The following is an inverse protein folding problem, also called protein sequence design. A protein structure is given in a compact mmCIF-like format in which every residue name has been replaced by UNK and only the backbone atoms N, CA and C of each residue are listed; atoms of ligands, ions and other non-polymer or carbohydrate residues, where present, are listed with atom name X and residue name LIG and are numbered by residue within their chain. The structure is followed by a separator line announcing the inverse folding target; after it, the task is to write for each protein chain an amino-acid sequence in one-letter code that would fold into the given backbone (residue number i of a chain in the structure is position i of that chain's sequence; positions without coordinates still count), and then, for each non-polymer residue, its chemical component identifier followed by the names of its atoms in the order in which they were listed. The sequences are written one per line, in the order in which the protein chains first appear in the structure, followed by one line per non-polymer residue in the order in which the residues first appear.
data_IF_825477105442
#
_entry.id   IF_825477105442
#
_cell.length_a   1.000
_cell.length_b   1.000
_cell.length_c   1.000
_cell.angle_alpha   90.00
_cell.angle_beta   90.00
_cell.angle_gamma   90.00
#
_symmetry.space_group_name_H-M   'P 1'
#
loop_
_entity.id
_entity.type
_entity.pdbx_description
1 polymer ?
#
# COMPACT_ATOMS: atom_id res chain seq x y z
N UNK A 1 -46.53 -18.58 -52.49
CA UNK A 1 -46.79 -18.42 -50.65
C UNK A 1 -45.74 -17.76 -50.46
N UNK A 2 -45.73 -16.17 -50.53
CA UNK A 2 -44.56 -15.20 -50.20
C UNK A 2 -44.29 -15.19 -48.64
N UNK A 3 -43.16 -15.60 -48.31
CA UNK A 3 -42.56 -15.41 -46.94
C UNK A 3 -42.42 -13.85 -46.70
N UNK A 4 -43.38 -13.19 -46.02
CA UNK A 4 -43.24 -11.91 -45.52
C UNK A 4 -43.06 -11.97 -44.33
N UNK A 5 -42.16 -11.42 -43.46
CA UNK A 5 -41.78 -11.27 -41.72
C UNK A 5 -40.87 -11.87 -41.46
N UNK A 6 -39.79 -11.29 -41.35
CA UNK A 6 -38.92 -11.45 -39.97
C UNK A 6 -37.73 -9.97 -40.13
N UNK A 7 -38.08 -8.61 -40.49
CA UNK A 7 -37.40 -7.18 -40.22
C UNK A 7 -36.94 -7.10 -38.89
N UNK A 8 -38.23 -7.81 -37.84
CA UNK A 8 -37.87 -6.93 -36.30
C UNK A 8 -36.86 -7.51 -35.05
N UNK A 9 -36.54 -9.45 -35.63
CA UNK A 9 -35.65 -9.73 -34.74
C UNK A 9 -34.10 -10.02 -34.86
N UNK A 10 -33.57 -9.10 -35.76
CA UNK A 10 -32.33 -8.60 -35.99
C UNK A 10 -31.81 -7.14 -35.23
N UNK A 11 -32.91 -6.39 -35.08
CA UNK A 11 -32.74 -5.10 -34.01
C UNK A 11 -33.06 -5.33 -32.54
N UNK A 12 -34.00 -6.39 -32.23
CA UNK A 12 -34.39 -6.82 -31.15
C UNK A 12 -32.79 -7.57 -30.53
N UNK A 13 -32.15 -8.60 -31.18
CA UNK A 13 -31.09 -8.91 -30.66
C UNK A 13 -29.83 -8.27 -30.63
N UNK A 14 -29.95 -7.01 -31.23
CA UNK A 14 -28.76 -6.61 -31.16
C UNK A 14 -29.04 -4.87 -29.67
N UNK A 15 -30.26 -4.67 -29.42
CA UNK A 15 -30.27 -3.95 -28.64
C UNK A 15 -30.52 -4.83 -27.21
N UNK A 16 -30.46 -6.20 -27.51
CA UNK A 16 -30.37 -7.36 -25.86
C UNK A 16 -29.12 -7.88 -26.03
N UNK A 17 -27.99 -8.01 -26.82
CA UNK A 17 -26.64 -7.89 -27.29
C UNK A 17 -26.10 -6.07 -26.40
N UNK A 18 -27.17 -5.66 -26.99
CA UNK A 18 -26.21 -3.90 -26.17
C UNK A 18 -26.45 -4.09 -24.85
N UNK A 19 -27.56 -3.95 -24.25
CA UNK A 19 -28.08 -4.17 -22.94
C UNK A 19 -26.80 -5.22 -22.40
N UNK A 20 -27.03 -6.02 -22.48
CA UNK A 20 -25.64 -7.35 -21.74
C UNK A 20 -24.34 -6.68 -22.03
N UNK A 21 -24.31 -6.18 -22.88
CA UNK A 21 -22.71 -5.78 -23.05
C UNK A 21 -22.76 -4.18 -21.69
N UNK A 22 -23.30 -3.64 -22.04
CA UNK A 22 -23.84 -2.07 -20.69
C UNK A 22 -23.96 -3.33 -19.17
N UNK A 23 -24.68 -4.01 -19.06
CA UNK A 23 -24.21 -4.39 -17.44
C UNK A 23 -23.66 -5.36 -17.42
N UNK A 24 -22.24 -6.26 -18.38
CA UNK A 24 -20.90 -6.87 -18.06
C UNK A 24 -20.00 -5.55 -17.72
N UNK A 25 -19.65 -4.12 -18.56
CA UNK A 25 -19.51 -2.77 -18.20
C UNK A 25 -19.24 -2.69 -17.28
N UNK A 26 -20.57 -2.58 -16.48
CA UNK A 26 -20.74 -1.69 -15.74
C UNK A 26 -20.19 -2.93 -13.66
N UNK A 27 -20.34 -4.31 -14.27
CA UNK A 27 -19.96 -5.17 -13.46
C UNK A 27 -18.28 -4.95 -13.12
N UNK A 28 -18.24 -5.11 -14.22
CA UNK A 28 -16.25 -5.12 -14.25
C UNK A 28 -15.75 -3.50 -14.05
N UNK A 29 -16.54 -2.64 -13.91
CA UNK A 29 -16.07 -1.06 -12.91
C UNK A 29 -16.25 -1.42 -11.80
N UNK A 30 -17.20 -2.17 -11.45
CA UNK A 30 -17.98 -2.38 -9.70
C UNK A 30 -16.46 -3.02 -9.02
N UNK A 31 -16.40 -4.12 -9.78
CA UNK A 31 -15.17 -4.74 -9.54
C UNK A 31 -13.65 -4.09 -9.14
N UNK A 32 -13.54 -3.16 -10.43
CA UNK A 32 -12.27 -2.19 -10.48
C UNK A 32 -12.11 -1.27 -9.47
N UNK A 33 -13.03 -0.63 -9.06
CA UNK A 33 -13.56 -0.07 -7.86
C UNK A 33 -13.18 -0.76 -6.74
N UNK A 34 -14.27 -1.60 -6.39
CA UNK A 34 -14.13 -2.42 -5.25
C UNK A 34 -11.94 -2.59 -4.72
N UNK A 35 -11.79 -3.18 -5.96
CA UNK A 35 -10.40 -3.76 -5.52
C UNK A 35 -9.53 -2.34 -5.87
N UNK A 36 -9.36 -1.34 -6.40
CA UNK A 36 -8.85 -0.15 -5.87
C UNK A 36 -9.14 0.22 -4.75
N UNK A 37 -10.34 0.36 -4.20
CA UNK A 37 -10.35 0.68 -2.40
C UNK A 37 -9.87 -0.32 -1.89
N UNK A 38 -9.97 -1.75 -2.07
CA UNK A 38 -9.52 -2.83 -0.75
C UNK A 38 -7.85 -2.78 -0.92
N UNK A 39 -7.05 -2.47 -2.13
CA UNK A 39 -6.10 -2.33 -2.38
C UNK A 39 -5.16 -1.08 -1.60
N UNK A 40 -5.83 0.08 -1.55
CA UNK A 40 -5.65 1.38 -0.97
C UNK A 40 -5.82 0.97 0.66
N UNK A 41 -6.70 0.47 0.81
CA UNK A 41 -7.00 -0.06 2.34
C UNK A 41 -5.85 -0.80 2.86
N UNK A 42 -5.37 -1.73 2.79
CA UNK A 42 -4.32 -2.84 2.55
C UNK A 42 -2.60 -2.21 2.72
N UNK A 43 -2.74 -1.22 1.60
CA UNK A 43 -1.01 -0.48 1.54
C UNK A 43 -1.51 0.18 2.91
N UNK A 44 -2.47 0.96 3.06
CA UNK A 44 -2.70 1.83 4.34
C UNK A 44 -2.33 1.17 6.11
N UNK A 45 -3.34 -0.49 6.26
CA UNK A 45 -2.49 -0.97 6.88
C UNK A 45 -1.64 -1.24 7.23
N UNK A 46 -0.56 -1.34 6.13
CA UNK A 46 0.39 -1.80 6.31
C UNK A 46 1.52 -0.69 6.74
N UNK A 47 1.07 0.31 6.35
CA UNK A 47 1.88 1.36 6.46
C UNK A 47 1.77 1.90 7.91
N UNK A 48 0.39 1.89 8.38
CA UNK A 48 0.07 2.21 9.92
C UNK A 48 0.93 0.65 10.71
N UNK A 49 1.11 -0.41 10.24
CA UNK A 49 2.01 -2.05 11.09
C UNK A 49 3.86 -0.76 10.91
N UNK A 50 4.16 -0.53 9.96
CA UNK A 50 5.23 0.08 9.72
C UNK A 50 5.40 0.81 10.63
N UNK A 51 4.52 1.90 10.84
CA UNK A 51 5.13 3.07 12.54
C UNK A 51 5.01 2.05 13.69
N UNK A 52 3.70 1.23 14.08
CA UNK A 52 4.02 0.77 15.01
C UNK A 52 5.12 0.34 15.12
N UNK A 53 5.48 -1.28 14.26
CA UNK A 53 6.66 -1.13 14.52
C UNK A 53 8.25 -0.40 14.72
N UNK A 54 7.77 0.48 14.16
CA UNK A 54 9.10 1.77 14.23
C UNK A 54 8.73 2.39 14.85
N UNK A 55 7.82 2.75 16.31
CA UNK A 55 7.65 3.20 17.38
C UNK A 55 7.89 2.30 18.48
N UNK A 56 7.73 0.73 18.33
CA UNK A 56 8.84 0.00 19.33
C UNK A 56 9.81 -0.25 18.92
N UNK A 57 10.47 0.08 18.09
CA UNK A 57 12.14 -0.15 17.92
C UNK A 57 12.57 1.50 18.83
N UNK A 58 12.01 2.60 18.41
CA UNK A 58 11.97 3.62 18.80
C UNK A 58 12.23 3.38 20.60
N UNK A 59 11.24 2.62 20.90
CA UNK A 59 10.85 2.35 22.33
C UNK A 59 12.15 1.53 23.29
N UNK A 60 12.33 0.52 22.35
CA UNK A 60 13.43 -0.71 22.74
C UNK A 60 14.85 0.52 22.70
N UNK A 61 15.45 0.65 21.67
CA UNK A 61 16.29 1.62 21.80
C UNK A 61 16.52 2.79 22.65
N UNK A 62 15.80 3.10 23.29
CA UNK A 62 15.69 4.31 24.15
C UNK A 62 15.64 3.15 25.93
N UNK A 63 15.42 2.49 25.65
CA UNK A 63 15.58 1.42 27.15
C UNK A 63 16.48 0.62 26.93
N UNK A 64 17.44 0.25 26.14
CA UNK A 64 18.31 -0.10 25.78
C UNK A 64 19.35 -1.13 27.04
N UNK A 65 19.03 -0.08 28.01
CA UNK A 65 20.36 -0.58 29.29
C UNK A 65 19.68 -0.74 30.46
N UNK A 66 18.07 -1.33 30.50
CA UNK A 66 17.48 -1.70 31.24
C UNK A 66 17.52 -3.54 31.08
N UNK A 67 18.42 -4.26 32.06
CA UNK A 67 18.76 -5.72 32.51
C UNK A 67 17.73 -5.98 32.00
N UNK A 68 16.29 -6.15 32.50
CA UNK A 68 15.27 -6.89 31.69
C UNK A 68 13.99 -6.57 30.41
N UNK A 69 14.24 -7.39 29.77
CA UNK A 69 13.79 -7.11 28.51
C UNK A 69 12.16 -6.92 29.02
N UNK A 70 11.46 -5.82 28.15
CA UNK A 70 10.13 -5.16 28.59
C UNK A 70 9.32 -5.69 27.56
N UNK A 71 8.79 -6.60 28.71
CA UNK A 71 7.53 -7.65 28.27
C UNK A 71 6.49 -6.86 27.69
N UNK A 72 6.40 -7.06 26.24
CA UNK A 72 5.88 -6.69 25.23
C UNK A 72 3.88 -6.95 25.74
N UNK A 73 3.19 -6.32 26.00
CA UNK A 73 1.70 -6.79 26.65
C UNK A 73 0.77 -7.11 26.03
N UNK A 74 1.03 -7.21 24.48
CA UNK A 74 0.21 -7.42 23.61
C UNK A 74 1.00 -9.18 22.72
N UNK A 75 2.09 -9.68 22.90
CA UNK A 75 2.49 -10.24 22.45
C UNK A 75 2.96 -11.13 23.21
N UNK A 76 2.49 -12.14 23.59
CA UNK A 76 2.76 -13.25 25.24
C UNK A 76 4.63 -13.93 23.73
N UNK A 77 4.77 -13.34 23.68
CA UNK A 77 6.60 -13.80 22.83
C UNK A 77 7.58 -13.58 23.80
N UNK A 78 8.19 -14.68 24.67
CA UNK A 78 9.66 -13.86 25.56
C UNK A 78 10.61 -14.40 24.38
N UNK A 79 11.26 -13.03 23.44
CA UNK A 79 12.20 -12.93 23.24
C UNK A 79 13.67 -13.14 24.17
N UNK A 80 14.45 -14.12 23.73
CA UNK A 80 15.96 -14.59 24.33
C UNK A 80 16.81 -13.25 24.19
N UNK A 81 16.82 -12.46 23.18
CA UNK A 81 17.59 -11.37 23.58
C UNK A 81 17.60 -10.27 22.87
N UNK A 82 17.54 -8.98 22.91
CA UNK A 82 17.47 -7.78 22.55
C UNK A 82 17.54 -7.61 20.63
N UNK A 83 18.57 -8.56 20.44
CA UNK A 83 19.04 -8.45 19.33
C UNK A 83 17.93 -9.38 18.30
N UNK A 84 17.60 -10.42 18.73
CA UNK A 84 16.73 -11.36 17.94
C UNK A 84 15.29 -10.58 18.11
N UNK A 85 15.09 -9.87 19.09
CA UNK A 85 13.53 -9.19 18.75
C UNK A 85 13.93 -7.77 17.77
N UNK A 86 15.12 -7.13 18.03
CA UNK A 86 15.13 -6.21 16.53
C UNK A 86 15.62 -6.67 14.88
N UNK A 87 15.73 -8.17 15.19
CA UNK A 87 15.83 -8.86 13.86
C UNK A 87 14.34 -9.05 13.39
N UNK A 88 13.47 -9.36 14.12
CA UNK A 88 11.88 -9.87 14.31
C UNK A 88 11.05 -8.88 13.74
N UNK A 89 11.05 -7.36 14.13
CA UNK A 89 10.70 -5.73 13.96
C UNK A 89 11.62 -5.71 12.80
N UNK A 90 12.28 -5.94 12.39
CA UNK A 90 13.06 -5.78 11.03
C UNK A 90 12.28 -6.49 9.88
N UNK A 91 12.07 -7.72 9.96
CA UNK A 91 11.42 -8.25 9.33
C UNK A 91 10.04 -8.36 8.93
N UNK A 92 9.45 -7.75 10.18
CA UNK A 92 8.31 -7.09 10.59
C UNK A 92 7.78 -5.89 9.37
N UNK A 93 9.04 -5.18 9.81
CA UNK A 93 8.93 -3.54 9.34
C UNK A 93 9.26 -3.84 7.86
N UNK A 94 10.09 -4.60 7.06
CA UNK A 94 10.28 -4.54 5.88
C UNK A 94 9.09 -5.47 5.52
N UNK A 95 8.58 -6.52 5.63
CA UNK A 95 7.36 -7.05 5.15
C UNK A 95 6.36 -6.31 5.15
N UNK A 96 6.07 -5.10 6.12
CA UNK A 96 4.82 -4.55 5.88
C UNK A 96 5.62 -3.68 4.77
N UNK A 97 6.34 -2.93 4.58
CA UNK A 97 6.88 -2.13 3.44
C UNK A 97 6.46 -2.78 2.21
N UNK A 98 7.21 -3.98 2.06
CA UNK A 98 6.51 -4.90 0.39
C UNK A 98 5.13 -4.99 0.75
N UNK A 99 4.24 -5.43 1.45
CA UNK A 99 2.91 -5.30 1.10
C UNK A 99 2.67 -3.90 1.12
N UNK A 100 2.90 -2.81 1.66
CA UNK A 100 2.21 -1.54 1.27
C UNK A 100 2.65 -1.10 0.02
N UNK A 101 4.34 -1.49 -0.84
CA UNK A 101 4.65 -1.27 -1.87
C UNK A 101 3.69 -1.97 -3.06
N UNK A 102 3.44 -3.06 -3.03
CA UNK A 102 2.47 -3.86 -3.40
C UNK A 102 0.97 -3.42 -4.25
N UNK A 103 0.93 -3.09 -2.95
CA UNK A 103 -0.61 -3.03 -2.91
C UNK A 103 -1.01 -1.39 -3.41
N UNK A 104 0.08 -0.56 -3.12
CA UNK A 104 -0.15 0.84 -4.01
C UNK A 104 0.47 0.39 -5.12
N UNK A 105 0.99 0.18 -5.61
CA UNK A 105 1.12 -0.56 -7.12
C UNK A 105 0.14 -0.48 -7.64
N UNK A 106 -0.58 -2.05 -6.88
CA UNK A 106 -1.74 -2.80 -7.36
C UNK A 106 -2.98 -1.44 -7.57
N UNK A 107 -3.20 -0.71 -6.89
CA UNK A 107 -4.36 0.26 -6.68
C UNK A 107 -3.86 1.28 -8.02
N UNK A 108 -2.76 1.85 -7.88
CA UNK A 108 -1.91 2.87 -9.11
C UNK A 108 -2.69 1.70 -10.70
N UNK A 109 -2.03 0.67 -10.92
CA UNK A 109 -2.33 -0.03 -12.22
C UNK A 109 -3.96 -0.09 -12.36
N UNK A 110 -4.77 -0.36 -11.48
CA UNK A 110 -6.04 -0.51 -11.43
C UNK A 110 -6.99 0.91 -12.02
N UNK A 111 -6.09 1.81 -11.52
CA UNK A 111 -6.54 3.40 -11.88
C UNK A 111 -6.42 3.87 -12.89
N UNK A 112 -5.03 3.09 -13.58
CA UNK A 112 -4.44 3.19 -14.88
C UNK A 112 -5.40 2.47 -15.83
N UNK A 113 -5.88 1.29 -15.75
CA UNK A 113 -6.76 0.65 -16.52
C UNK A 113 -8.49 1.12 -16.35
N UNK A 114 -8.54 1.82 -16.06
CA UNK A 114 -10.17 3.06 -16.30
C UNK A 114 -9.62 3.65 -17.37
N UNK A 115 -10.54 3.44 -18.70
CA UNK A 115 -10.15 4.51 -19.41
C UNK A 115 -11.36 5.79 -19.54
N UNK A 116 -11.57 5.86 -18.91
CA UNK A 116 -12.80 7.50 -18.28
C UNK A 116 -11.76 7.94 -17.21
N UNK A 117 -11.30 8.38 -17.69
CA UNK A 117 -10.38 9.94 -16.43
C UNK A 117 -11.30 10.62 -15.86
N UNK A 118 -12.74 11.19 -15.81
CA UNK A 118 -13.62 11.69 -14.93
C UNK A 118 -13.93 10.23 -14.04
N UNK A 119 -14.12 9.29 -14.30
CA UNK A 119 -14.23 8.02 -13.15
C UNK A 119 -12.72 8.07 -12.42
N UNK A 120 -11.79 7.68 -13.10
CA UNK A 120 -10.45 7.85 -12.79
C UNK A 120 -10.39 8.54 -11.49
N UNK A 121 -10.60 9.80 -11.90
CA UNK A 121 -10.67 11.04 -10.77
C UNK A 121 -11.06 10.99 -9.75
N UNK A 122 -12.77 10.44 -9.65
CA UNK A 122 -13.44 10.56 -8.86
C UNK A 122 -12.83 9.48 -8.01
N UNK A 123 -12.44 8.05 -8.68
CA UNK A 123 -12.09 6.75 -7.83
C UNK A 123 -10.82 7.63 -6.88
N UNK A 124 -9.98 8.67 -7.21
CA UNK A 124 -8.45 8.68 -6.84
C UNK A 124 -8.63 9.54 -5.39
N UNK A 125 -10.13 10.08 -5.49
CA UNK A 125 -10.53 11.07 -4.32
C UNK A 125 -11.03 10.25 -3.16
N UNK A 126 -10.49 8.52 -3.30
CA UNK A 126 -10.34 7.88 -1.67
C UNK A 126 -9.55 8.25 -0.45
N UNK A 127 -10.14 8.37 0.47
CA UNK A 127 -9.47 8.97 1.57
C UNK A 127 -8.07 7.83 1.91
N UNK A 128 -7.51 8.24 1.81
CA UNK A 128 -6.06 7.44 2.15
C UNK A 128 -4.98 8.32 2.79
N UNK A 129 -4.43 7.55 3.50
CA UNK A 129 -3.20 8.59 4.26
C UNK A 129 -1.79 8.58 3.51
N UNK A 130 -1.96 7.51 2.11
CA UNK A 130 -0.74 7.15 1.51
C UNK A 130 -0.80 8.21 -0.51
N UNK A 131 -2.25 8.18 -0.05
CA UNK A 131 -2.79 9.50 -1.19
C UNK A 131 -2.96 10.49 -0.89
N UNK A 132 -2.09 11.27 -0.34
CA UNK A 132 -2.38 12.64 -0.08
C UNK A 132 -0.74 13.55 -0.21
N UNK A 133 -1.38 14.68 0.13
CA UNK A 133 -0.14 16.05 -0.54
C UNK A 133 0.95 16.12 0.09
N UNK A 134 2.41 16.26 -0.07
CA UNK A 134 3.13 16.92 0.84
C UNK A 134 3.25 16.97 2.51
N UNK A 135 2.19 17.99 2.62
CA UNK A 135 2.52 18.12 4.14
C UNK A 135 1.90 16.84 5.30
N UNK A 136 1.60 15.87 4.76
CA UNK A 136 0.71 14.62 5.61
C UNK A 136 2.19 13.96 4.98
N UNK A 137 2.86 14.10 3.81
CA UNK A 137 3.20 12.78 3.45
C UNK A 137 5.09 12.89 3.93
N UNK A 138 5.38 13.98 3.60
CA UNK A 138 6.40 14.34 4.32
C UNK A 138 6.83 14.01 6.01
N UNK A 139 6.14 13.95 6.94
CA UNK A 139 6.34 13.80 8.18
C UNK A 139 6.31 12.00 8.22
N UNK A 140 5.65 11.39 7.50
CA UNK A 140 5.25 9.93 7.24
C UNK A 140 6.63 9.32 6.46
N UNK A 141 7.17 9.91 5.82
CA UNK A 141 8.43 9.69 5.22
C UNK A 141 9.33 9.42 6.00
N UNK A 142 9.15 10.43 6.62
CA UNK A 142 10.67 10.81 7.84
C UNK A 142 10.66 9.82 8.88
N UNK A 143 9.37 9.47 9.96
CA UNK A 143 8.73 8.56 10.41
C UNK A 143 9.33 7.49 10.17
N UNK A 144 8.83 6.65 8.66
CA UNK A 144 9.49 5.61 8.22
C UNK A 144 10.48 5.59 8.36
N UNK A 145 11.80 6.82 7.18
CA UNK A 145 12.90 6.36 6.72
C UNK A 145 13.72 6.28 8.00
N UNK A 146 13.47 7.27 9.02
CA UNK A 146 14.21 7.33 10.63
C UNK A 146 14.06 6.02 11.29
N UNK A 147 13.23 5.52 10.89
CA UNK A 147 12.76 4.19 11.74
C UNK A 147 13.65 3.27 10.94
N UNK A 148 13.51 3.13 9.77
CA UNK A 148 14.30 2.00 9.06
C UNK A 148 16.31 2.36 8.78
N UNK A 149 16.34 3.43 9.17
CA UNK A 149 17.76 3.80 9.23
C UNK A 149 18.26 3.59 11.08
N UNK A 150 17.50 3.52 11.80
CA UNK A 150 17.82 3.44 13.39
C UNK A 150 17.68 1.84 13.47
N UNK A 151 16.75 1.02 13.58
CA UNK A 151 16.85 -0.19 12.97
C UNK A 151 17.91 -1.01 12.31
N UNK A 152 18.43 -0.22 11.18
CA UNK A 152 19.73 -0.76 10.02
C UNK A 152 20.70 0.01 10.71
N UNK A 153 20.97 0.45 11.70
CA UNK A 153 22.49 0.90 12.50
C UNK A 153 22.19 0.39 13.59
N UNK A 154 21.45 -0.44 14.12
CA UNK A 154 21.64 -0.91 15.59
C UNK A 154 21.91 -2.49 15.41
N UNK A 155 21.47 -3.22 14.05
CA UNK A 155 21.80 -4.05 13.10
C UNK A 155 23.17 -4.95 12.33
N UNK A 156 23.61 -3.15 11.69
CA UNK A 156 25.12 -3.72 10.88
C UNK A 156 26.24 -3.08 11.33
N UNK A 157 26.33 -2.59 12.98
CA UNK A 157 27.32 -1.81 13.48
C UNK A 157 28.51 -0.75 12.49
N UNK A 158 27.62 0.03 12.67
CA UNK A 158 28.36 1.48 11.83
C UNK A 158 27.70 1.85 10.34
N UNK A 159 28.73 2.72 9.62
CA UNK A 159 28.58 3.35 8.49
C UNK A 159 29.64 2.16 7.35
N UNK A 160 29.48 0.86 6.89
CA UNK A 160 30.02 -0.24 6.39
C UNK A 160 29.17 0.68 5.46
N UNK A 161 29.73 0.28 3.95
CA UNK A 161 29.54 -0.32 2.78
C UNK A 161 27.90 -1.34 2.53
N UNK A 162 28.54 -2.41 3.23
CA UNK A 162 27.26 -3.41 3.29
C UNK A 162 26.15 -2.74 4.15
N UNK A 163 26.33 -2.01 5.89
CA UNK A 163 25.25 -1.30 5.98
C UNK A 163 24.61 -0.03 5.48
N UNK A 164 25.11 0.46 4.67
CA UNK A 164 24.32 1.66 3.39
C UNK A 164 23.13 0.75 2.19
N UNK A 165 23.58 -0.46 2.24
CA UNK A 165 23.11 -1.28 0.96
C UNK A 165 21.92 -1.90 2.43
N UNK A 166 22.09 -2.51 3.00
CA UNK A 166 21.09 -3.20 3.76
C UNK A 166 20.24 -1.84 4.42
N UNK A 167 20.38 -0.68 4.50
CA UNK A 167 19.57 0.19 5.10
C UNK A 167 19.01 0.70 3.84
N UNK A 168 19.18 0.96 2.62
CA UNK A 168 18.38 1.31 1.50
C UNK A 168 17.34 0.07 1.59
N UNK A 169 17.60 -1.22 1.45
CA UNK A 169 16.92 -2.25 0.92
C UNK A 169 15.47 -2.02 2.72
N UNK A 170 16.09 -1.53 3.51
CA UNK A 170 15.03 -1.53 4.64
C UNK A 170 13.94 -0.47 4.26
N UNK A 171 14.20 0.92 3.92
CA UNK A 171 13.37 1.82 3.82
C UNK A 171 13.02 1.72 2.20
N UNK A 172 13.44 1.39 1.28
CA UNK A 172 13.11 1.15 -0.12
C UNK A 172 11.75 1.30 -0.46
N UNK A 173 11.54 -0.64 0.62
CA UNK A 173 9.59 -0.17 0.33
C UNK A 173 8.66 0.71 0.54
N UNK A 174 8.82 1.43 1.66
CA UNK A 174 7.76 2.32 2.12
C UNK A 174 8.34 3.78 1.30
N UNK A 175 9.32 4.26 1.02
CA UNK A 175 9.58 4.78 -0.24
C UNK A 175 8.56 5.24 -1.34
N UNK A 176 8.99 3.91 -2.22
CA UNK A 176 8.30 3.25 -3.14
C UNK A 176 6.78 3.73 -3.27
N UNK A 177 6.37 3.02 -1.98
CA UNK A 177 4.58 3.10 -1.39
C UNK A 177 4.47 4.78 -1.31
N UNK A 178 4.94 5.51 -0.97
CA UNK A 178 4.44 7.07 -1.03
C UNK A 178 5.28 7.77 -2.16
N UNK A 179 5.63 7.28 -2.85
CA UNK A 179 6.01 7.70 -4.63
C UNK A 179 4.28 7.45 -5.35
N UNK A 180 4.36 6.17 -5.35
CA UNK A 180 3.05 5.80 -5.96
C UNK A 180 1.60 6.38 -5.48
N UNK A 181 1.33 6.63 -3.96
CA UNK A 181 0.82 7.35 -3.52
C UNK A 181 0.46 9.00 -3.67
N UNK A 182 1.71 9.31 -4.07
CA UNK A 182 1.93 10.58 -4.33
C UNK A 182 1.70 11.04 -5.89
N UNK A 183 1.90 10.11 -6.65
CA UNK A 183 1.45 9.77 -8.03
C UNK A 183 -0.43 9.58 -8.22
N UNK A 184 -0.82 8.77 -7.26
CA UNK A 184 -2.34 8.78 -7.33
C UNK A 184 -3.16 10.55 -6.59
N UNK A 185 -2.09 10.93 -6.09
CA UNK A 185 -2.74 11.91 -5.39
C UNK A 185 -2.39 13.14 -6.51
N UNK A 186 -1.70 13.23 -7.61
CA UNK A 186 -1.20 13.79 -8.51
C UNK A 186 -3.02 13.80 -9.58
N UNK A 187 -3.34 12.56 -10.04
CA UNK A 187 -4.26 12.55 -10.76
C UNK A 187 -5.45 13.01 -9.54
N UNK A 188 -5.67 12.89 -8.76
CA UNK A 188 -6.86 13.51 -8.01
C UNK A 188 -7.07 15.51 -8.37
N UNK A 189 -6.08 16.00 -8.67
CA UNK A 189 -5.70 17.12 -8.82
C UNK A 189 -5.69 17.56 -10.02
N UNK A 190 -5.54 17.09 -11.28
CA UNK A 190 -5.60 16.82 -12.44
C UNK A 190 -7.20 17.06 -13.08
#
# INVERSE_FOLDING_TARGET
MQARDAPFVAPLLLALASLRRKDILADIFEIQAFNFRESMKLAQRAVFLGLTVSALVQYVSMNRDVEELPTLPFIGVSFTTVDSLQIALMVLYVGAGLVACFSAHRALDVLRSIPDDNVAMVLARFPSVIATGLVYSLPLVGALIGSGILLGMNIFEGLSLSGFIGYSLIFAPFQLTLQMGGRIHKIQKG
#
